data_IF_349050776673
#
_entry.id   IF_349050776673
#
_cell.length_a   1.000
_cell.length_b   1.000
_cell.length_c   1.000
_cell.angle_alpha   90.00
_cell.angle_beta   90.00
_cell.angle_gamma   90.00
#
_symmetry.space_group_name_H-M   'P 1'
#
loop_
_entity.id
_entity.type
_entity.pdbx_description
1 polymer ?
#
# COMPACT_ATOMS: atom_id res chain seq x y z
N UNK A 1 -13.82 -5.19 19.25
CA UNK A 1 -12.97 -4.60 18.99
C UNK A 1 -12.74 -3.31 19.87
N UNK A 2 -13.90 -2.85 20.40
CA UNK A 2 -13.88 -1.94 21.60
C UNK A 2 -13.04 -2.03 22.53
N UNK A 3 -13.04 -3.67 23.36
CA UNK A 3 -12.45 -4.02 24.26
C UNK A 3 -10.50 -3.75 24.22
N UNK A 4 -10.61 -4.08 22.92
CA UNK A 4 -9.64 -3.58 22.17
C UNK A 4 -8.50 -3.01 21.71
N UNK A 5 -9.20 -1.44 21.94
CA UNK A 5 -9.62 -0.19 21.79
C UNK A 5 -9.01 -0.02 20.41
N UNK A 6 -9.79 -0.90 19.46
CA UNK A 6 -9.86 -0.25 18.12
C UNK A 6 -10.44 0.84 17.59
N UNK A 7 -9.86 1.79 17.07
CA UNK A 7 -10.46 3.31 16.81
C UNK A 7 -12.24 3.04 16.33
N UNK A 8 -12.84 4.52 16.89
CA UNK A 8 -14.21 3.99 16.34
C UNK A 8 -14.41 3.88 14.48
N UNK A 9 -13.63 4.65 14.08
CA UNK A 9 -13.38 4.63 12.46
C UNK A 9 -13.41 3.37 11.67
N UNK A 10 -11.78 2.83 12.65
CA UNK A 10 -12.45 1.49 12.07
C UNK A 10 -13.51 0.48 12.73
N UNK A 11 -14.02 0.40 13.94
CA UNK A 11 -15.17 0.15 14.40
C UNK A 11 -16.42 -0.18 13.01
N UNK A 12 -16.45 1.17 12.91
CA UNK A 12 -17.45 1.48 11.80
C UNK A 12 -17.21 0.87 10.50
N UNK A 13 -16.25 1.32 9.95
CA UNK A 13 -15.34 0.54 8.66
C UNK A 13 -15.71 -1.01 8.67
N UNK A 14 -15.28 -1.86 9.77
CA UNK A 14 -15.56 -3.13 10.02
C UNK A 14 -17.10 -3.35 10.08
N UNK A 15 -18.05 -2.72 11.07
CA UNK A 15 -18.98 -3.13 10.69
C UNK A 15 -20.19 -3.09 9.33
N UNK A 16 -19.82 -1.61 8.73
CA UNK A 16 -20.42 -2.14 6.95
C UNK A 16 -19.77 -3.09 6.30
N UNK A 17 -18.59 -3.43 6.52
CA UNK A 17 -18.36 -4.99 5.65
C UNK A 17 -18.81 -5.97 6.25
N UNK A 18 -18.77 -6.16 7.57
CA UNK A 18 -19.59 -7.23 8.05
C UNK A 18 -21.02 -7.42 7.86
N UNK A 19 -21.64 -6.03 8.16
CA UNK A 19 -23.14 -6.46 7.31
C UNK A 19 -23.05 -6.67 5.97
N UNK A 20 -22.09 -6.51 5.44
CA UNK A 20 -22.81 -6.99 3.97
C UNK A 20 -22.38 -8.47 3.93
N UNK A 21 -21.29 -8.76 4.51
CA UNK A 21 -20.96 -10.14 4.82
C UNK A 21 -22.17 -11.23 5.35
N UNK A 22 -22.82 -10.44 6.82
CA UNK A 22 -24.07 -10.93 6.86
C UNK A 22 -25.86 -11.10 5.57
N UNK A 23 -25.22 -10.30 4.45
CA UNK A 23 -26.13 -10.16 3.71
C UNK A 23 -25.98 -10.90 2.41
N UNK A 24 -25.06 -11.80 2.98
CA UNK A 24 -23.95 -12.64 1.64
C UNK A 24 -23.37 -12.10 0.98
N UNK A 25 -23.05 -11.36 0.51
CA UNK A 25 -22.42 -9.79 -0.35
C UNK A 25 -20.85 -10.62 -0.25
N UNK A 26 -20.22 -11.35 -1.17
CA UNK A 26 -18.95 -12.13 -1.28
C UNK A 26 -17.89 -11.17 -2.04
N UNK A 27 -18.34 -10.25 -2.19
CA UNK A 27 -17.29 -8.82 -2.71
C UNK A 27 -16.41 -8.90 -4.10
N UNK A 28 -16.64 -10.14 -4.71
CA UNK A 28 -16.34 -10.46 -6.24
C UNK A 28 -17.16 -9.06 -7.20
N UNK A 29 -16.39 -9.20 -8.16
CA UNK A 29 -16.38 -8.29 -9.03
C UNK A 29 -16.37 -8.85 -10.38
N UNK A 30 -17.36 -9.45 -11.02
CA UNK A 30 -17.87 -9.67 -12.25
C UNK A 30 -17.05 -9.12 -13.49
N UNK A 31 -16.62 -9.81 -14.87
CA UNK A 31 -15.64 -9.37 -15.90
C UNK A 31 -17.20 -8.46 -16.58
N UNK A 32 -18.69 -8.42 -16.49
CA UNK A 32 -19.27 -7.57 -16.92
C UNK A 32 -19.00 -6.18 -16.65
N UNK A 33 -18.94 -6.22 -14.98
CA UNK A 33 -19.40 -4.49 -14.58
C UNK A 33 -17.52 -4.28 -14.28
N UNK A 34 -16.95 -4.95 -14.89
CA UNK A 34 -15.24 -5.18 -14.70
C UNK A 34 -14.56 -4.92 -16.19
N UNK A 35 -14.96 -4.17 -17.00
CA UNK A 35 -14.04 -3.87 -18.28
C UNK A 35 -12.53 -3.84 -18.64
N UNK A 36 -12.02 -4.30 -19.91
CA UNK A 36 -10.39 -3.99 -19.97
C UNK A 36 -10.65 -2.59 -20.26
N UNK A 37 -9.18 -2.00 -19.92
CA UNK A 37 -8.63 -1.05 -20.15
C UNK A 37 -8.47 -0.87 -21.84
N UNK A 38 -8.02 0.12 -22.35
CA UNK A 38 -8.24 -0.13 -23.68
C UNK A 38 -6.65 0.74 -24.14
N UNK A 39 -6.33 2.09 -23.15
CA UNK A 39 -5.37 3.24 -23.34
C UNK A 39 -5.21 3.65 -21.84
N UNK A 40 -4.37 3.85 -21.92
CA UNK A 40 -3.61 5.03 -20.49
C UNK A 40 -2.31 5.52 -20.89
N UNK A 41 -1.99 7.00 -20.56
CA UNK A 41 -0.67 7.71 -20.73
C UNK A 41 0.49 7.02 -20.02
N UNK A 42 1.44 7.20 -21.28
CA UNK A 42 2.72 6.32 -21.02
C UNK A 42 3.60 7.18 -20.27
N UNK A 43 4.51 6.60 -19.05
CA UNK A 43 5.28 7.48 -18.14
C UNK A 43 6.38 7.86 -19.00
N UNK A 44 6.82 7.87 -20.22
CA UNK A 44 8.37 8.04 -20.68
C UNK A 44 7.29 9.45 -21.44
N UNK A 45 6.09 9.83 -21.60
CA UNK A 45 5.55 10.89 -22.12
C UNK A 45 5.39 12.30 -21.32
N UNK A 46 6.14 11.90 -19.96
CA UNK A 46 6.16 12.33 -19.06
C UNK A 46 7.31 13.74 -18.39
N UNK A 47 8.20 13.14 -19.31
CA UNK A 47 9.45 14.37 -19.32
C UNK A 47 9.25 15.60 -18.99
N UNK A 48 8.44 16.50 -19.78
CA UNK A 48 7.89 17.33 -19.63
C UNK A 48 7.88 18.23 -18.32
N UNK A 49 7.36 17.28 -17.11
CA UNK A 49 6.57 17.42 -16.29
C UNK A 49 8.13 17.31 -14.93
N UNK A 50 8.85 17.39 -15.25
CA UNK A 50 9.88 16.66 -14.32
C UNK A 50 10.42 18.60 -13.30
N UNK A 51 10.76 19.56 -13.93
CA UNK A 51 10.76 20.41 -13.66
C UNK A 51 9.94 20.91 -12.35
N UNK A 52 8.13 20.55 -12.72
CA UNK A 52 7.21 21.05 -11.58
C UNK A 52 7.46 19.65 -10.46
N UNK A 53 7.52 18.25 -10.63
CA UNK A 53 8.18 17.48 -9.58
C UNK A 53 9.29 18.01 -8.37
N UNK A 54 10.28 18.56 -9.16
CA UNK A 54 11.42 19.27 -8.40
C UNK A 54 10.78 20.71 -7.57
N UNK A 55 9.72 21.08 -8.22
CA UNK A 55 9.24 22.22 -7.42
C UNK A 55 8.42 21.88 -6.41
N UNK A 56 7.90 20.46 -6.24
CA UNK A 56 6.96 20.29 -4.80
C UNK A 56 7.52 19.01 -4.40
N UNK A 57 9.17 18.82 -4.42
CA UNK A 57 9.80 17.83 -3.92
C UNK A 57 9.80 17.88 -2.54
N UNK A 58 9.76 18.54 -1.97
CA UNK A 58 9.98 19.75 -0.48
C UNK A 58 8.63 19.18 0.56
N UNK A 59 7.39 19.41 -0.50
CA UNK A 59 6.40 18.74 -0.15
C UNK A 59 5.74 17.43 -0.41
N UNK A 60 6.38 17.01 -0.46
CA UNK A 60 6.58 15.00 -0.97
C UNK A 60 7.22 13.92 0.34
N UNK A 61 5.98 12.99 0.43
CA UNK A 61 6.76 12.19 1.47
C UNK A 61 6.90 10.81 0.77
N UNK A 62 7.34 10.09 1.45
CA UNK A 62 7.98 8.63 0.78
C UNK A 62 7.36 7.56 1.88
N UNK A 63 6.26 6.94 1.64
CA UNK A 63 5.70 5.86 2.50
C UNK A 63 5.86 4.78 2.02
N UNK A 64 6.77 3.57 2.75
CA UNK A 64 6.78 1.79 2.01
C UNK A 64 5.41 1.33 3.23
N UNK A 65 4.49 0.63 2.04
CA UNK A 65 3.85 -0.71 3.22
C UNK A 65 5.18 -1.65 3.76
N UNK A 66 4.53 -1.90 5.09
CA UNK A 66 5.51 -2.73 5.93
C UNK A 66 4.96 -3.09 6.81
N UNK A 67 3.36 -3.63 6.55
CA UNK A 67 2.55 -4.68 7.60
C UNK A 67 3.04 -6.38 7.61
N UNK A 68 3.58 -6.69 6.39
CA UNK A 68 3.32 -8.13 6.17
C UNK A 68 5.13 -8.75 6.76
N UNK A 69 4.62 -10.08 6.97
CA UNK A 69 5.31 -11.28 7.56
C UNK A 69 5.32 -11.52 6.26
N UNK A 70 6.94 -12.33 6.63
CA UNK A 70 7.49 -13.32 5.58
C UNK A 70 7.14 -14.79 5.83
N UNK A 71 6.02 -14.99 6.18
CA UNK A 71 5.36 -16.23 6.31
C UNK A 71 5.76 -17.22 5.37
N UNK A 72 5.05 -16.82 4.44
CA UNK A 72 4.89 -17.70 3.26
C UNK A 72 6.49 -18.51 2.70
N UNK A 73 7.31 -17.34 3.09
CA UNK A 73 8.76 -17.58 3.02
C UNK A 73 9.36 -18.08 3.98
N UNK A 74 8.59 -19.71 4.81
CA UNK A 74 8.90 -19.47 6.62
C UNK A 74 9.73 -18.69 7.31
N UNK A 75 9.02 -16.76 7.54
CA UNK A 75 9.95 -16.40 8.12
C UNK A 75 8.90 -15.89 9.86
N UNK A 76 9.71 -15.65 10.73
CA UNK A 76 8.96 -15.28 11.67
C UNK A 76 8.71 -13.47 11.98
N UNK A 77 9.38 -13.43 10.65
CA UNK A 77 9.83 -11.46 10.60
C UNK A 77 9.30 -10.81 9.46
N UNK A 78 9.17 -9.28 9.60
CA UNK A 78 9.20 -8.75 8.42
C UNK A 78 10.11 -9.18 7.06
N UNK A 79 9.29 -8.83 6.32
CA UNK A 79 9.78 -9.31 4.66
C UNK A 79 10.79 -8.43 4.45
N UNK A 80 10.30 -7.17 4.49
CA UNK A 80 11.89 -6.13 4.42
C UNK A 80 13.18 -5.96 5.34
N UNK A 81 13.15 -7.09 5.72
CA UNK A 81 14.25 -7.81 6.60
C UNK A 81 15.38 -8.60 5.71
N UNK A 82 14.34 -9.32 4.89
CA UNK A 82 15.23 -10.21 3.35
C UNK A 82 16.28 -9.12 3.39
N UNK A 83 17.53 -10.19 3.60
CA UNK A 83 18.67 -9.46 2.53
C UNK A 83 18.48 -9.93 1.10
N UNK A 84 18.93 -8.79 0.45
CA UNK A 84 18.77 -8.93 -1.01
C UNK A 84 20.03 -8.62 -1.39
N UNK A 85 20.62 -7.81 -1.36
CA UNK A 85 22.18 -7.79 -2.00
C UNK A 85 23.63 -6.99 -1.14
N UNK A 86 24.87 -7.77 -1.15
CA UNK A 86 25.45 -7.53 -0.29
C UNK A 86 25.48 -7.35 1.56
N UNK A 87 24.59 -7.80 1.53
CA UNK A 87 24.18 -7.89 3.09
C UNK A 87 22.99 -7.21 3.50
N UNK A 88 22.80 -5.97 2.57
CA UNK A 88 21.76 -5.44 3.17
C UNK A 88 20.26 -5.64 2.68
N UNK A 89 19.44 -5.65 3.30
CA UNK A 89 18.31 -5.91 3.46
C UNK A 89 17.29 -5.35 2.50
N UNK A 90 15.84 -5.37 2.61
CA UNK A 90 14.76 -4.21 1.58
C UNK A 90 14.61 -3.22 2.40
N UNK A 91 14.92 -2.91 3.79
CA UNK A 91 14.61 -2.12 4.28
C UNK A 91 16.11 -1.17 4.24
N UNK A 92 17.23 -1.80 4.34
CA UNK A 92 18.64 -0.88 4.23
C UNK A 92 18.71 -0.50 3.13
N UNK A 93 17.90 -1.20 1.87
CA UNK A 93 18.16 -0.67 0.08
C UNK A 93 17.07 0.74 0.65
N UNK A 94 16.25 0.45 0.79
CA UNK A 94 15.16 1.79 1.21
C UNK A 94 15.63 3.18 1.43
N UNK A 95 15.93 2.60 3.03
CA UNK A 95 16.58 4.04 4.02
C UNK A 95 17.96 4.85 2.81
N UNK A 96 18.59 3.81 1.83
CA UNK A 96 19.83 4.66 1.70
C UNK A 96 19.04 4.83 -0.02
N UNK A 97 18.35 4.67 -0.52
CA UNK A 97 17.46 5.35 -1.34
C UNK A 97 17.28 6.37 -1.61
N UNK A 98 16.17 6.56 0.06
CA UNK A 98 15.46 7.96 0.09
C UNK A 98 16.76 8.73 1.08
N UNK A 99 17.78 8.35 1.66
CA UNK A 99 18.48 9.33 1.44
C UNK A 99 19.73 9.94 0.21
N UNK A 100 19.80 9.12 -0.66
CA UNK A 100 20.03 9.34 -1.56
C UNK A 100 19.53 10.51 -2.30
N UNK A 101 18.22 10.17 -2.68
CA UNK A 101 17.19 11.58 -3.02
C UNK A 101 18.06 12.52 -2.54
N UNK A 102 17.74 12.78 -0.89
CA UNK A 102 17.46 13.96 -0.54
C UNK A 102 19.04 14.54 -0.48
N UNK A 103 20.09 14.05 -0.46
CA UNK A 103 21.58 14.60 -0.96
C UNK A 103 21.40 14.93 -2.59
N UNK A 104 20.97 13.99 -3.47
CA UNK A 104 20.94 14.64 -4.97
C UNK A 104 20.11 15.58 -5.44
N UNK A 105 19.38 15.50 -4.44
CA UNK A 105 17.77 17.08 -4.50
C UNK A 105 18.17 18.05 -3.60
N UNK A 106 18.83 18.12 -2.69
CA UNK A 106 18.94 18.79 -1.48
C UNK A 106 17.30 19.10 -0.58
N UNK A 107 16.68 18.00 -0.86
CA UNK A 107 15.16 17.77 -0.08
C UNK A 107 14.74 17.14 1.06
N UNK A 108 13.68 18.00 1.75
CA UNK A 108 13.38 17.09 2.82
C UNK A 108 13.11 15.63 2.36
N UNK A 109 11.95 14.90 1.99
CA UNK A 109 12.16 13.68 1.60
C UNK A 109 11.36 13.06 2.44
N UNK A 110 10.32 13.27 3.79
CA UNK A 110 10.50 11.83 5.04
C UNK A 110 10.19 10.95 4.14
N UNK A 111 10.96 9.72 5.11
CA UNK A 111 10.49 8.01 5.37
C UNK A 111 9.60 7.78 5.94
N UNK A 112 8.43 7.02 5.94
CA UNK A 112 7.77 6.80 6.57
C UNK A 112 7.38 5.17 6.15
N UNK A 113 6.68 4.07 7.47
CA UNK A 113 6.52 2.98 7.64
C UNK A 113 5.40 2.89 7.97
N UNK A 114 4.37 2.00 7.08
CA UNK A 114 3.06 1.60 7.55
C UNK A 114 3.44 0.55 8.50
N UNK A 115 3.54 0.28 9.74
CA UNK A 115 3.97 -1.08 10.17
C UNK A 115 3.12 -1.68 10.91
N UNK A 116 3.05 -3.57 11.34
CA UNK A 116 2.22 -3.82 12.05
C UNK A 116 2.60 -3.97 13.34
N UNK A 117 2.31 -4.56 14.13
CA UNK A 117 2.38 -4.47 15.69
C UNK A 117 3.35 -5.75 15.52
N UNK A 118 3.20 -6.80 14.31
CA UNK A 118 4.83 -7.55 14.32
C UNK A 118 5.75 -6.88 13.70
N UNK A 119 5.86 -5.59 12.92
CA UNK A 119 7.20 -5.41 12.65
C UNK A 119 8.00 -4.14 12.71
N UNK A 120 6.87 -3.46 13.54
CA UNK A 120 7.56 -1.92 14.18
C UNK A 120 8.79 -2.12 15.02
N UNK A 121 9.04 -2.89 15.90
CA UNK A 121 10.00 -3.13 16.98
C UNK A 121 11.46 -3.07 15.54
N UNK A 122 11.23 -4.27 15.15
CA UNK A 122 12.47 -4.88 14.09
C UNK A 122 12.82 -3.51 12.91
N UNK A 123 11.78 -2.77 12.54
CA UNK A 123 11.88 -1.84 11.57
C UNK A 123 12.82 -0.45 12.28
N UNK A 124 12.29 -0.23 13.71
CA UNK A 124 12.97 1.04 14.15
C UNK A 124 14.58 0.43 14.43
N UNK A 125 14.76 -0.65 14.76
CA UNK A 125 16.00 -1.05 15.55
C UNK A 125 16.91 -1.03 13.76
N UNK A 126 16.43 -1.36 12.70
CA UNK A 126 16.78 -0.93 11.81
C UNK A 126 16.96 0.37 11.48
N UNK A 127 16.17 1.68 11.58
CA UNK A 127 16.06 2.48 11.38
C UNK A 127 17.50 3.81 12.06
N UNK A 128 17.41 3.16 13.61
CA UNK A 128 18.03 3.86 14.31
C UNK A 128 19.87 4.19 14.20
N UNK A 129 20.09 2.44 13.31
CA UNK A 129 21.88 2.67 12.68
C UNK A 129 21.71 3.52 11.93
N UNK A 130 21.06 4.15 11.46
CA UNK A 130 21.74 5.54 10.45
C UNK A 130 21.20 6.86 11.22
N UNK A 131 22.60 7.12 11.80
CA UNK A 131 22.44 8.71 12.03
C UNK A 131 21.96 9.45 11.56
N UNK A 132 22.22 9.47 10.10
CA UNK A 132 21.84 10.53 9.48
C UNK A 132 20.67 10.63 8.56
N UNK A 133 20.09 9.76 9.59
CA UNK A 133 18.02 9.50 8.75
C UNK A 133 17.53 10.57 10.10
N UNK A 134 17.08 11.50 9.89
CA UNK A 134 16.75 12.51 11.20
C UNK A 134 15.32 13.14 9.86
N UNK A 135 14.48 13.62 10.60
CA UNK A 135 12.90 14.43 9.69
C UNK A 135 12.49 14.95 10.79
N UNK A 136 11.55 15.58 10.28
CA UNK A 136 10.76 16.42 11.30
C UNK A 136 8.87 15.76 11.58
N UNK A 137 8.72 14.78 10.62
CA UNK A 137 7.93 13.87 11.14
C UNK A 137 8.27 12.41 11.74
N UNK A 138 7.17 11.66 12.44
CA UNK A 138 7.71 10.64 12.88
C UNK A 138 8.03 9.71 11.59
N UNK A 139 8.40 8.50 12.20
CA UNK A 139 9.26 7.44 11.02
C UNK A 139 8.35 6.01 10.48
N UNK A 140 7.12 6.73 11.04
CA UNK A 140 5.70 5.67 10.70
C UNK A 140 4.61 5.97 11.79
N UNK A 141 3.46 4.44 11.79
CA UNK A 141 2.55 4.20 12.08
C UNK A 141 2.02 2.94 11.84
N UNK A 142 1.23 2.57 13.31
CA UNK A 142 1.01 1.60 13.06
C UNK A 142 -0.67 1.12 11.96
N UNK A 143 -0.67 0.40 11.47
CA UNK A 143 -1.83 -0.11 10.33
C UNK A 143 -2.76 -1.08 11.90
N UNK A 144 -3.77 -0.99 11.44
CA UNK A 144 -5.13 -1.83 12.34
C UNK A 144 -5.14 -3.01 12.51
N UNK A 145 -5.74 -3.94 13.47
CA UNK A 145 -6.27 -5.18 13.07
C UNK A 145 -7.78 -5.03 13.54
N UNK A 146 -8.19 -6.24 12.52
CA UNK A 146 -9.67 -6.76 12.78
C UNK A 146 -9.79 -8.20 13.30
N UNK A 147 -11.33 -8.28 13.80
CA UNK A 147 -11.07 -9.93 14.18
C UNK A 147 -11.77 -10.82 13.14
N UNK A 148 -11.01 -11.79 13.30
CA UNK A 148 -11.21 -12.65 12.01
C UNK A 148 -12.70 -13.47 12.65
N UNK A 149 -13.18 -13.73 11.67
CA UNK A 149 -15.19 -13.96 11.33
C UNK A 149 -14.99 -15.64 11.27
N UNK A 150 -15.29 -16.37 12.03
CA UNK A 150 -15.88 -18.15 12.07
C UNK A 150 -16.69 -17.96 10.66
N UNK A 151 -16.55 -19.02 9.52
CA UNK A 151 -17.20 -18.83 8.49
C UNK A 151 -18.51 -19.50 8.51
N UNK A 152 -18.80 -20.37 9.54
CA UNK A 152 -19.99 -21.26 9.83
C UNK A 152 -20.70 -20.24 10.98
N UNK A 153 -20.76 -19.75 12.01
CA UNK A 153 -20.98 -18.73 13.04
C UNK A 153 -21.13 -17.30 12.82
N UNK A 154 -20.99 -17.14 11.46
CA UNK A 154 -19.90 -15.56 11.51
C UNK A 154 -19.94 -15.07 13.05
N UNK A 155 -19.55 -15.33 13.96
CA UNK A 155 -19.26 -14.96 15.31
C UNK A 155 -17.26 -14.36 15.09
N UNK A 156 -17.05 -13.64 16.11
CA UNK A 156 -15.25 -13.56 16.40
C UNK A 156 -14.93 -14.83 16.73
N UNK A 157 -13.97 -15.27 15.72
CA UNK A 157 -12.76 -16.72 15.72
C UNK A 157 -12.37 -16.44 17.30
N UNK A 158 -12.17 -18.00 17.77
CA UNK A 158 -11.81 -18.01 19.23
C UNK A 158 -10.51 -18.70 19.16
N UNK A 159 -9.43 -18.71 19.20
CA UNK A 159 -8.17 -19.29 19.51
C UNK A 159 -7.96 -19.33 20.49
N UNK A 160 -7.65 -20.02 21.73
CA UNK A 160 -7.43 -19.97 22.99
C UNK A 160 -5.57 -20.39 23.69
N UNK A 161 -5.09 -20.79 22.56
CA UNK A 161 -3.57 -21.27 22.79
C UNK A 161 -2.93 -19.71 22.25
N UNK A 162 -3.47 -19.46 21.71
CA UNK A 162 -2.79 -18.03 21.14
C UNK A 162 -4.51 -16.83 20.42
N UNK A 163 -4.53 -15.71 20.86
CA UNK A 163 -5.28 -15.12 20.78
C UNK A 163 -4.82 -13.78 19.82
N UNK A 164 -3.56 -13.95 19.54
CA UNK A 164 -3.14 -13.30 18.40
C UNK A 164 -3.45 -13.56 16.90
N UNK A 165 -3.77 -14.75 17.05
CA UNK A 165 -4.15 -15.97 15.97
C UNK A 165 -6.16 -15.27 15.44
N UNK A 166 -6.73 -14.66 16.17
CA UNK A 166 -7.86 -14.53 16.70
C UNK A 166 -8.00 -12.97 15.51
N UNK A 167 -6.76 -11.86 15.02
CA UNK A 167 -6.89 -10.78 14.89
C UNK A 167 -6.04 -11.05 13.52
N UNK A 168 -6.12 -9.85 12.26
CA UNK A 168 -5.55 -9.86 11.35
C UNK A 168 -5.85 -8.65 11.05
N UNK A 169 -4.62 -8.18 9.87
CA UNK A 169 -4.66 -7.03 9.61
C UNK A 169 -5.75 -6.79 8.32
N UNK A 170 -6.44 -5.87 8.48
CA UNK A 170 -7.39 -5.41 7.35
C UNK A 170 -6.98 -5.07 6.08
N UNK A 171 -5.49 -5.26 5.46
CA UNK A 171 -4.66 -5.20 4.05
C UNK A 171 -4.26 -3.86 4.17
N UNK A 172 -3.80 -3.85 3.32
CA UNK A 172 -3.11 -2.39 2.94
C UNK A 172 -4.39 -1.22 2.62
N UNK A 173 -4.94 -1.71 1.98
CA UNK A 173 -6.00 -0.54 2.35
C UNK A 173 -6.51 0.12 3.29
N UNK A 174 -6.01 -0.51 4.23
CA UNK A 174 -6.35 0.18 5.67
C UNK A 174 -5.19 1.50 6.07
N UNK A 175 -4.19 1.69 4.96
CA UNK A 175 -3.49 2.93 4.74
C UNK A 175 -4.03 4.54 5.13
N UNK A 176 -4.94 4.35 4.05
CA UNK A 176 -5.95 5.59 4.99
C UNK A 176 -6.68 6.19 6.01
N UNK A 177 -7.56 5.13 6.87
CA UNK A 177 -8.01 4.72 7.94
C UNK A 177 -6.50 5.04 8.96
N UNK A 178 -5.38 4.23 9.01
CA UNK A 178 -4.49 4.23 9.55
C UNK A 178 -3.83 5.50 9.84
N UNK A 179 -3.63 6.59 8.85
CA UNK A 179 -2.96 7.87 8.60
C UNK A 179 -4.04 8.70 9.32
N UNK A 180 -5.06 9.09 9.40
CA UNK A 180 -6.28 9.66 9.95
C UNK A 180 -5.90 9.51 11.58
N UNK A 181 -6.41 8.05 11.90
CA UNK A 181 -6.78 7.34 13.04
C UNK A 181 -5.79 7.65 14.36
N UNK A 182 -4.28 7.62 13.14
CA UNK A 182 -2.57 7.52 14.32
C UNK A 182 -2.28 9.09 14.77
N UNK A 183 -3.15 9.85 13.78
CA UNK A 183 -2.56 11.68 13.78
C UNK A 183 -1.37 11.83 12.86
N UNK A 184 -1.08 10.62 11.86
CA UNK A 184 -0.03 10.80 10.95
C UNK A 184 -0.33 12.07 10.20
N UNK A 185 -1.79 12.03 9.69
CA UNK A 185 -1.92 12.87 8.38
C UNK A 185 -2.11 14.29 8.72
N UNK A 186 -2.43 14.37 9.78
CA UNK A 186 -2.48 16.02 10.62
C UNK A 186 -1.11 16.58 10.70
N UNK A 187 -0.54 15.49 11.23
CA UNK A 187 1.10 16.13 11.50
C UNK A 187 1.55 16.07 9.68
N UNK A 188 1.39 15.42 9.37
CA UNK A 188 2.15 15.86 7.70
C UNK A 188 1.69 16.67 6.88
N UNK A 189 0.59 17.51 7.40
CA UNK A 189 -0.46 18.65 6.46
C UNK A 189 0.06 19.71 7.59
N UNK A 190 0.45 19.85 8.87
CA UNK A 190 0.56 20.80 9.93
C UNK A 190 2.58 21.03 8.95
N UNK A 191 3.15 19.67 8.77
CA UNK A 191 4.35 20.07 8.38
C UNK A 191 4.57 20.60 7.05
N UNK A 192 3.75 21.04 6.32
CA UNK A 192 3.32 21.63 5.27
C UNK A 192 3.54 20.04 3.73
N UNK A 193 3.55 19.13 3.86
CA UNK A 193 3.39 18.11 3.14
C UNK A 193 1.96 18.33 2.50
N UNK A 194 2.25 17.74 1.17
CA UNK A 194 1.17 17.22 0.32
C UNK A 194 1.12 16.54 -0.80
N UNK A 195 1.82 16.06 -0.53
CA UNK A 195 1.86 14.00 -1.64
C UNK A 195 2.63 13.18 -1.06
N UNK A 196 1.93 12.25 -0.63
CA UNK A 196 2.34 10.63 -0.83
C UNK A 196 2.81 10.29 -1.46
N UNK A 197 4.40 9.55 -1.87
CA UNK A 197 4.39 8.39 -2.62
C UNK A 197 4.60 7.01 -1.83
N UNK A 198 3.24 6.40 -2.22
CA UNK A 198 3.26 4.71 -1.68
C UNK A 198 4.13 3.73 -1.94
N UNK A 199 4.65 2.97 -1.82
CA UNK A 199 4.67 1.38 -2.63
C UNK A 199 5.08 0.35 -1.37
N UNK A 200 4.78 -0.91 -2.14
CA UNK A 200 5.19 -2.11 -1.44
C UNK A 200 6.78 -1.90 -0.82
N UNK A 201 6.95 -2.07 0.44
CA UNK A 201 8.46 -2.41 0.48
C UNK A 201 9.26 -3.39 0.17
N UNK A 202 9.26 -4.72 -0.39
CA UNK A 202 9.71 -5.26 -0.90
C UNK A 202 9.57 -5.48 -2.46
N UNK A 203 9.44 -3.98 -3.23
CA UNK A 203 9.24 -3.42 -4.37
C UNK A 203 10.52 -2.35 -4.55
N UNK A 204 11.92 -2.65 -4.39
CA UNK A 204 12.85 -1.99 -4.73
C UNK A 204 13.02 -1.48 -5.65
N UNK A 205 12.16 -1.72 -6.66
CA UNK A 205 11.81 -0.51 -8.07
C UNK A 205 11.19 0.61 -7.89
N UNK A 206 10.17 1.06 -7.00
CA UNK A 206 9.56 1.79 -6.47
C UNK A 206 10.42 2.97 -6.04
N UNK A 207 10.71 3.65 -6.65
CA UNK A 207 11.08 5.03 -6.61
C UNK A 207 10.90 6.21 -6.94
N UNK A 208 10.70 7.72 -6.01
CA UNK A 208 10.18 8.88 -6.45
C UNK A 208 10.30 8.78 -7.66
N UNK A 209 9.47 9.25 -8.79
CA UNK A 209 10.03 9.55 -10.08
C UNK A 209 9.32 11.03 -10.27
N UNK A 210 10.05 12.15 -10.34
CA UNK A 210 9.95 13.50 -10.58
C UNK A 210 9.02 14.01 -11.80
N UNK A 211 8.64 13.28 -12.81
CA UNK A 211 7.95 13.24 -13.91
C UNK A 211 6.80 12.87 -13.57
N UNK A 212 6.29 11.82 -12.78
CA UNK A 212 5.20 11.35 -12.39
C UNK A 212 4.63 12.25 -11.35
N UNK A 213 5.83 13.02 -10.18
CA UNK A 213 5.35 13.79 -9.49
C UNK A 213 4.46 14.92 -9.79
N UNK A 214 5.64 15.59 -10.60
CA UNK A 214 5.10 16.98 -11.55
C UNK A 214 3.93 16.53 -12.53
N UNK A 215 3.80 15.55 -13.01
CA UNK A 215 2.22 15.64 -13.71
C UNK A 215 1.00 15.58 -12.56
N UNK A 216 1.26 14.90 -11.91
CA UNK A 216 0.46 15.16 -10.35
C UNK A 216 -0.02 16.21 -10.21
N UNK A 217 0.77 16.91 -9.81
CA UNK A 217 1.11 18.61 -9.11
C UNK A 217 0.38 19.28 -10.46
N UNK A 218 0.94 19.64 -11.70
CA UNK A 218 0.32 20.72 -12.39
C UNK A 218 -1.41 20.12 -12.73
N UNK A 219 -1.11 18.98 -13.02
CA UNK A 219 -2.66 18.33 -13.42
C UNK A 219 -3.88 18.42 -12.16
N UNK A 220 -3.19 18.46 -10.65
CA UNK A 220 -3.83 18.58 -9.76
C UNK A 220 -4.76 16.73 -9.67
N UNK A 221 -4.11 15.94 -9.98
CA UNK A 221 -4.17 14.69 -9.96
C UNK A 221 -4.14 14.40 -8.07
N UNK A 222 -5.54 14.18 -7.78
CA UNK A 222 -5.52 13.73 -6.53
C UNK A 222 -5.17 12.43 -6.17
N UNK A 223 -5.36 11.59 -6.76
CA UNK A 223 -4.48 9.90 -6.69
C UNK A 223 -4.15 9.40 -8.36
N UNK A 224 -3.21 8.60 -8.29
CA UNK A 224 -2.16 8.30 -9.38
C UNK A 224 -1.98 7.13 -8.99
N UNK A 225 -2.40 5.69 -9.94
CA UNK A 225 -1.89 4.40 -9.60
C UNK A 225 -0.97 4.47 -10.75
N UNK A 226 0.62 3.88 -10.20
CA UNK A 226 1.25 3.33 -11.51
C UNK A 226 0.61 2.06 -12.04
N UNK A 227 1.34 1.45 -13.02
CA UNK A 227 0.32 0.18 -13.64
C UNK A 227 1.53 -0.31 -14.37
N UNK A 228 1.85 -1.23 -14.33
CA UNK A 228 2.84 -1.97 -15.78
C UNK A 228 1.79 -3.01 -16.95
N UNK A 229 2.69 -2.98 -17.86
CA UNK A 229 2.51 -4.06 -19.25
C UNK A 229 2.21 -5.37 -18.37
N UNK A 230 1.36 -5.57 -18.37
CA UNK A 230 0.82 -7.55 -17.57
C UNK A 230 1.71 -8.36 -18.32
N UNK A 231 2.38 -9.39 -17.45
CA UNK A 231 3.14 -10.44 -18.09
C UNK A 231 2.66 -11.81 -17.68
N UNK A 232 3.21 -12.89 -18.17
CA UNK A 232 2.98 -14.15 -17.91
C UNK A 232 3.00 -14.19 -16.06
N UNK A 233 3.95 -13.64 -15.54
CA UNK A 233 4.47 -13.70 -13.93
C UNK A 233 3.35 -13.29 -13.31
N UNK A 234 2.56 -12.16 -13.58
CA UNK A 234 1.86 -11.78 -12.96
C UNK A 234 0.88 -11.90 -12.39
N UNK A 235 0.72 -13.71 -12.15
CA UNK A 235 -0.51 -14.18 -11.32
C UNK A 235 -1.32 -13.94 -10.13
N UNK A 236 -0.75 -13.30 -9.31
CA UNK A 236 -1.23 -12.93 -7.58
C UNK A 236 -0.74 -10.92 -7.70
N UNK A 237 -2.20 -10.53 -7.53
CA UNK A 237 -1.95 -9.21 -7.11
C UNK A 237 -3.81 -8.35 -8.35
N UNK A 238 -3.76 -7.57 -8.13
CA UNK A 238 -4.97 -6.97 -9.29
C UNK A 238 -4.73 -6.53 -10.47
N UNK A 239 -5.42 -6.35 -11.25
CA UNK A 239 -5.31 -5.25 -12.43
C UNK A 239 -6.56 -4.39 -12.81
N UNK A 240 -5.88 -3.17 -13.23
CA UNK A 240 -6.95 -2.09 -13.38
C UNK A 240 -8.31 -2.60 -14.49
N UNK A 241 -9.04 -1.98 -14.60
CA UNK A 241 -10.47 -2.39 -14.92
C UNK A 241 -11.27 -1.06 -15.29
N UNK A 242 -12.41 -1.09 -15.90
CA UNK A 242 -13.49 -0.27 -16.00
C UNK A 242 -14.42 -0.38 -16.07
N UNK A 243 -15.01 0.45 -14.80
CA UNK A 243 -16.98 -0.19 -14.31
C UNK A 243 -17.89 0.66 -16.19
N UNK A 244 -18.93 -0.17 -15.75
CA UNK A 244 -20.12 0.87 -16.94
C UNK A 244 -19.99 2.30 -17.02
N UNK A 245 -19.77 2.97 -15.93
CA UNK A 245 -19.81 4.28 -15.80
C UNK A 245 -18.64 5.24 -16.36
N UNK A 246 -17.67 4.36 -16.91
CA UNK A 246 -16.25 4.60 -17.34
C UNK A 246 -15.29 4.79 -16.21
N UNK A 247 -15.66 4.86 -15.26
CA UNK A 247 -14.59 5.29 -13.74
C UNK A 247 -13.66 3.47 -13.88
N UNK A 248 -12.48 4.13 -13.23
CA UNK A 248 -11.71 3.08 -13.39
C UNK A 248 -12.05 2.42 -12.04
N UNK A 249 -11.36 1.31 -12.27
CA UNK A 249 -11.44 0.50 -10.65
C UNK A 249 -9.93 -0.58 -10.80
N UNK A 250 -9.72 -1.59 -9.41
CA UNK A 250 -8.86 -2.29 -9.21
C UNK A 250 -9.64 -3.32 -9.14
N UNK A 251 -9.25 -4.11 -9.66
CA UNK A 251 -10.03 -5.73 -9.52
C UNK A 251 -8.61 -6.87 -9.06
N UNK A 252 -8.78 -7.27 -7.70
CA UNK A 252 -7.71 -8.19 -7.13
C UNK A 252 -8.20 -9.31 -7.78
N UNK A 253 -7.50 -10.34 -7.22
CA UNK A 253 -7.42 -11.98 -7.26
C UNK A 253 -8.48 -12.36 -6.59
N UNK A 254 -8.48 -12.32 -5.50
CA UNK A 254 -9.48 -12.40 -4.49
C UNK A 254 -10.82 -11.80 -4.27
N UNK A 255 -10.90 -10.88 -5.32
CA UNK A 255 -12.55 -10.47 -6.16
C UNK A 255 -13.14 -10.77 -7.31
N UNK A 256 -11.98 -11.98 -8.13
CA UNK A 256 -12.51 -12.44 -8.97
C UNK A 256 -13.61 -14.06 -8.42
N UNK A 257 -14.52 -13.85 -9.30
CA UNK A 257 -15.43 -15.48 -8.98
C UNK A 257 -14.91 -16.72 -9.36
N UNK A 258 -14.66 -17.05 -9.20
CA UNK A 258 -13.97 -18.72 -9.71
C UNK A 258 -14.18 -19.16 -10.93
N UNK A 259 -15.17 -19.10 -11.40
CA UNK A 259 -16.03 -19.18 -12.36
C UNK A 259 -15.24 -18.31 -13.57
N UNK A 260 -14.24 -16.53 -13.48
CA UNK A 260 -13.64 -16.03 -14.21
C UNK A 260 -12.45 -15.91 -14.05
N UNK A 261 -11.74 -16.80 -13.45
CA UNK A 261 -10.33 -17.18 -13.14
C UNK A 261 -9.38 -17.22 -14.64
N UNK A 262 -10.22 -18.11 -15.63
CA UNK A 262 -9.14 -18.07 -16.77
C UNK A 262 -8.89 -16.25 -17.26
N UNK A 263 -10.13 -16.06 -17.27
CA UNK A 263 -10.21 -14.87 -18.04
C UNK A 263 -10.06 -13.49 -17.25
N UNK A 264 -9.78 -13.72 -15.65
CA UNK A 264 -8.79 -12.89 -14.83
C UNK A 264 -7.27 -13.48 -15.29
N UNK A 265 -7.17 -14.11 -15.60
CA UNK A 265 -5.68 -14.31 -15.34
C UNK A 265 -5.63 -14.48 -17.37
N UNK A 266 -6.31 -13.25 -18.26
CA UNK A 266 -5.89 -13.30 -19.85
C UNK A 266 -5.25 -11.83 -19.86
N UNK A 267 -3.95 -11.70 -19.85
CA UNK A 267 -3.30 -10.98 -20.13
C UNK A 267 -3.17 -9.54 -21.22
N UNK A 268 -3.97 -10.22 -22.32
CA UNK A 268 -3.66 -9.32 -23.40
C UNK A 268 -5.35 -9.02 -23.38
N UNK A 269 -6.49 -9.22 -22.79
CA UNK A 269 -7.23 -8.37 -22.37
C UNK A 269 -6.97 -7.92 -21.22
N UNK A 270 -6.70 -7.83 -19.85
CA UNK A 270 -6.21 -7.04 -19.16
C UNK A 270 -4.97 -7.14 -18.87
N UNK A 271 -4.86 -5.93 -19.51
CA UNK A 271 -2.96 -5.75 -19.88
C UNK A 271 -2.53 -4.69 -18.93
N UNK A 272 -3.11 -4.11 -17.83
CA UNK A 272 -2.25 -3.14 -17.12
C UNK A 272 -2.23 -3.88 -15.33
N UNK A 273 -1.34 -4.09 -15.07
CA UNK A 273 -1.12 -4.59 -13.55
C UNK A 273 -1.00 -3.77 -12.67
N UNK A 274 -1.43 -3.84 -11.25
CA UNK A 274 -0.78 -2.64 -10.24
C UNK A 274 -0.09 -3.02 -9.68
N UNK A 275 1.09 -1.51 -9.69
CA UNK A 275 2.39 -2.12 -8.92
C UNK A 275 2.52 -1.82 -7.74
N UNK A 276 1.29 -1.36 -7.21
CA UNK A 276 0.74 -0.92 -5.71
C UNK A 276 2.00 0.56 -5.85
N UNK A 277 2.16 1.40 -6.36
CA UNK A 277 2.91 2.36 -5.99
C UNK A 277 2.02 3.60 -6.21
#
# INVERSE_FOLDING_TARGET
>A
MSAAKIPELMVQNFQHYYKQLVAGETGYIRSQDAGPVTSIPDADQLASYCAAGKAVLNNTVILKLNGGLGTSMGMDGPKSLVPVKDGLSFLDIIVRQALYLRQQYGARLPLLFMNSFHTQAATQAVLNRYANLKQDVPFGFLQHKEPKVDKETLTPASWPISSEKEWCPPGHGDLYSALVTSGMLEKLMAAGYEYIFVSNADNLGATLDLQILGYMAQNKVPFLMEVTDRTLADRKGGHLARRSDGQLLLREVAQCPPDELELFQDIERYRYFNTNN
#
